data_IF_935486371535
#
_entry.id   IF_935486371535
#
_cell.length_a   1.000
_cell.length_b   1.000
_cell.length_c   1.000
_cell.angle_alpha   90.00
_cell.angle_beta   90.00
_cell.angle_gamma   90.00
#
_symmetry.space_group_name_H-M   'P 1'
#
loop_
_entity.id
_entity.type
_entity.pdbx_description
1 polymer ?
#
# COMPACT_ATOMS: atom_id res chain seq x y z
N UNK A 1 36.11 -41.92 -12.12
CA UNK A 1 35.34 -40.72 -12.14
C UNK A 1 34.32 -39.96 -12.36
N UNK A 2 32.94 -39.57 -12.36
CA UNK A 2 31.88 -38.80 -12.65
C UNK A 2 32.27 -37.40 -12.74
N UNK A 3 32.55 -36.92 -13.83
CA UNK A 3 32.49 -35.09 -13.83
C UNK A 3 32.26 -34.66 -12.88
N UNK A 4 32.50 -33.55 -12.12
CA UNK A 4 32.16 -32.79 -11.47
C UNK A 4 31.16 -31.89 -12.00
N UNK A 5 29.88 -31.62 -12.27
CA UNK A 5 28.94 -30.73 -12.44
C UNK A 5 29.47 -29.13 -11.52
N UNK A 6 30.19 -28.45 -12.23
CA UNK A 6 30.56 -26.94 -11.94
C UNK A 6 29.27 -26.20 -11.37
N UNK A 7 28.73 -26.16 -10.04
CA UNK A 7 27.81 -25.32 -10.51
C UNK A 7 28.06 -24.19 -10.66
N UNK A 8 26.97 -23.42 -11.08
CA UNK A 8 27.08 -22.40 -11.97
C UNK A 8 27.44 -20.55 -10.50
N UNK A 9 28.09 -20.17 -11.26
CA UNK A 9 28.34 -18.75 -10.88
C UNK A 9 27.29 -17.63 -10.27
N UNK A 10 27.30 -16.81 -9.35
CA UNK A 10 26.38 -15.65 -8.83
C UNK A 10 26.16 -15.09 -10.53
N UNK A 11 27.13 -14.54 -11.08
CA UNK A 11 26.68 -13.77 -12.24
C UNK A 11 26.19 -14.32 -13.23
N UNK A 12 26.43 -15.64 -13.84
CA UNK A 12 25.93 -16.66 -14.38
C UNK A 12 24.37 -16.60 -14.26
N UNK A 13 24.25 -16.95 -13.01
CA UNK A 13 22.61 -17.57 -12.59
C UNK A 13 21.71 -15.89 -12.54
N UNK A 14 22.47 -14.96 -12.29
CA UNK A 14 22.03 -13.59 -12.10
C UNK A 14 21.32 -12.83 -14.08
N UNK A 15 22.77 -13.75 -14.73
CA UNK A 15 22.44 -13.47 -16.35
C UNK A 15 21.50 -14.10 -16.89
N UNK A 16 21.24 -15.40 -16.72
CA UNK A 16 20.10 -16.26 -17.02
C UNK A 16 19.13 -15.88 -16.73
N UNK A 17 18.79 -15.35 -15.03
CA UNK A 17 17.59 -14.88 -14.71
C UNK A 17 17.24 -12.89 -15.75
N UNK A 18 17.81 -12.61 -15.82
CA UNK A 18 17.66 -10.90 -16.55
C UNK A 18 16.95 -11.55 -18.13
N UNK A 19 18.03 -12.77 -18.97
CA UNK A 19 17.37 -13.52 -19.78
C UNK A 19 15.85 -13.57 -19.85
N UNK A 20 15.77 -14.21 -19.40
CA UNK A 20 14.52 -14.92 -19.09
C UNK A 20 13.20 -13.61 -18.57
N UNK A 21 13.83 -12.95 -17.86
CA UNK A 21 12.96 -11.88 -17.65
C UNK A 21 12.46 -11.29 -18.69
N UNK A 22 13.63 -10.86 -19.84
CA UNK A 22 13.00 -10.21 -21.11
C UNK A 22 13.04 -11.03 -22.16
N UNK A 23 12.99 -12.11 -22.00
CA UNK A 23 12.34 -13.32 -23.11
C UNK A 23 10.43 -12.78 -22.52
N UNK A 24 10.51 -13.18 -21.68
CA UNK A 24 9.36 -13.08 -21.06
C UNK A 24 8.26 -11.52 -20.94
N UNK A 25 9.17 -10.76 -21.35
CA UNK A 25 8.36 -9.22 -21.22
C UNK A 25 8.22 -8.96 -22.89
N UNK A 26 9.21 -9.54 -23.74
CA UNK A 26 9.01 -9.80 -24.89
C UNK A 26 7.73 -10.89 -25.64
N UNK A 27 7.52 -11.61 -24.75
CA UNK A 27 6.18 -12.41 -24.71
C UNK A 27 5.36 -11.66 -24.25
N UNK A 28 4.95 -11.09 -22.91
CA UNK A 28 4.00 -10.52 -23.21
C UNK A 28 3.38 -9.12 -24.25
N UNK A 29 4.67 -8.60 -24.97
CA UNK A 29 4.64 -7.33 -25.61
C UNK A 29 4.25 -7.88 -27.22
N UNK A 30 3.64 -9.16 -27.03
CA UNK A 30 3.91 -9.56 -28.75
C UNK A 30 2.26 -10.21 -28.59
N UNK A 31 1.98 -10.49 -27.35
CA UNK A 31 0.83 -11.00 -27.39
C UNK A 31 -0.47 -10.17 -28.04
N UNK A 32 -1.73 -10.43 -28.59
CA UNK A 32 -2.76 -9.35 -29.04
C UNK A 32 -4.13 -9.93 -28.33
N UNK A 33 -3.83 -11.36 -28.06
CA UNK A 33 -5.16 -12.23 -27.10
C UNK A 33 -4.86 -12.61 -25.92
N UNK A 34 -6.15 -12.09 -25.07
CA UNK A 34 -6.30 -12.54 -23.69
C UNK A 34 -5.64 -14.05 -23.44
N UNK A 35 -5.95 -14.86 -24.13
CA UNK A 35 -5.92 -16.23 -24.10
C UNK A 35 -4.25 -16.53 -24.02
N UNK A 36 -3.39 -16.04 -24.74
CA UNK A 36 -2.08 -16.35 -25.44
C UNK A 36 -1.18 -15.52 -24.15
N UNK A 37 -2.14 -14.50 -23.74
CA UNK A 37 -1.37 -13.51 -22.98
C UNK A 37 -1.54 -14.58 -21.42
N UNK A 38 -2.37 -14.85 -21.31
CA UNK A 38 -2.47 -15.86 -20.03
C UNK A 38 -1.43 -17.14 -19.76
N UNK A 39 -1.60 -17.55 -20.89
CA UNK A 39 -0.66 -18.88 -21.51
C UNK A 39 0.91 -18.25 -20.97
N UNK A 40 1.01 -17.19 -21.80
CA UNK A 40 2.59 -16.38 -20.96
C UNK A 40 2.57 -16.62 -20.10
N UNK A 41 1.71 -15.57 -18.85
CA UNK A 41 1.33 -15.47 -17.81
C UNK A 41 1.87 -16.66 -16.75
N UNK A 42 1.12 -17.95 -17.48
CA UNK A 42 1.20 -19.31 -16.67
C UNK A 42 2.14 -19.99 -16.76
N UNK A 43 3.31 -19.39 -17.27
CA UNK A 43 4.94 -20.32 -18.27
C UNK A 43 5.67 -20.71 -16.34
N UNK A 44 6.27 -21.59 -16.05
CA UNK A 44 6.67 -21.62 -14.76
C UNK A 44 7.94 -21.43 -14.68
N UNK A 45 8.92 -21.00 -16.11
CA UNK A 45 10.37 -20.45 -15.63
C UNK A 45 10.55 -19.03 -14.52
N UNK A 46 9.59 -18.31 -14.58
CA UNK A 46 9.65 -17.28 -13.82
C UNK A 46 8.99 -17.39 -12.21
N UNK A 47 9.50 -16.65 -11.36
CA UNK A 47 8.77 -16.16 -10.22
C UNK A 47 7.12 -15.52 -10.18
N UNK A 48 6.76 -15.51 -9.52
CA UNK A 48 5.29 -14.83 -9.62
C UNK A 48 6.33 -13.10 -9.29
N UNK A 49 7.20 -12.87 -8.58
CA UNK A 49 7.70 -11.65 -8.28
C UNK A 49 8.24 -11.09 -9.46
N UNK A 50 8.89 -12.04 -10.36
CA UNK A 50 9.61 -11.21 -11.35
C UNK A 50 8.58 -11.32 -12.70
N UNK A 51 7.63 -11.77 -12.76
CA UNK A 51 6.36 -11.83 -13.40
C UNK A 51 6.11 -10.17 -13.51
N UNK A 52 5.40 -9.97 -12.01
CA UNK A 52 4.95 -9.05 -11.70
C UNK A 52 6.04 -7.90 -12.32
N UNK A 53 6.89 -8.36 -11.82
CA UNK A 53 8.49 -7.04 -12.34
C UNK A 53 8.48 -6.72 -13.68
N UNK A 54 8.49 -7.83 -14.23
CA UNK A 54 8.02 -8.23 -16.39
C UNK A 54 6.75 -7.57 -16.55
N UNK A 55 5.95 -7.45 -16.30
CA UNK A 55 4.36 -6.72 -16.57
C UNK A 55 4.97 -5.23 -16.02
N UNK A 56 5.39 -4.78 -15.03
CA UNK A 56 5.57 -3.47 -14.45
C UNK A 56 6.84 -2.84 -15.75
N UNK A 57 7.61 -3.67 -15.89
CA UNK A 57 8.96 -3.05 -17.14
C UNK A 57 8.20 -2.93 -18.52
N UNK A 58 7.23 -3.78 -18.88
CA UNK A 58 6.44 -3.98 -20.34
C UNK A 58 5.95 -2.21 -20.23
N UNK A 59 6.38 -2.11 -22.05
CA UNK A 59 6.28 -1.07 -22.26
C UNK A 59 4.99 -1.09 -23.04
N UNK A 60 4.45 -2.01 -23.40
CA UNK A 60 3.09 -2.16 -24.08
C UNK A 60 2.64 -3.55 -24.05
N UNK A 61 1.54 -3.80 -23.42
CA UNK A 61 1.05 -5.59 -23.47
C UNK A 61 -0.57 -5.49 -24.20
N UNK A 62 -0.38 -5.09 -25.78
CA UNK A 62 -1.82 -5.02 -26.37
C UNK A 62 -3.29 -6.39 -25.51
N UNK A 63 -2.78 -7.11 -25.19
CA UNK A 63 -3.77 -7.89 -24.50
C UNK A 63 -4.46 -7.53 -23.26
N UNK A 64 -4.14 -6.31 -23.00
CA UNK A 64 -4.64 -5.67 -21.55
C UNK A 64 -4.85 -4.60 -21.78
N UNK A 65 -5.10 -3.39 -22.66
CA UNK A 65 -4.95 -2.13 -22.95
C UNK A 65 -6.29 -1.98 -22.42
N UNK A 66 -7.58 -2.31 -22.55
CA UNK A 66 -8.68 -1.89 -21.55
C UNK A 66 -8.79 -1.95 -20.33
N UNK A 67 -9.66 -1.57 -19.30
CA UNK A 67 -10.02 -2.08 -18.18
C UNK A 67 -10.63 -3.41 -17.81
N UNK A 68 -11.60 -3.00 -19.26
CA UNK A 68 -12.46 -4.62 -19.35
C UNK A 68 -11.87 -6.14 -19.37
N UNK A 69 -10.84 -5.74 -20.29
CA UNK A 69 -9.48 -6.91 -20.83
C UNK A 69 -8.79 -7.46 -19.65
N UNK A 70 -8.01 -6.19 -19.00
CA UNK A 70 -7.85 -6.36 -17.39
C UNK A 70 -8.62 -7.19 -16.31
N UNK A 71 -9.84 -6.56 -16.42
CA UNK A 71 -10.72 -7.46 -14.86
C UNK A 71 -10.83 -8.76 -15.11
N UNK A 72 -11.06 -9.35 -16.87
CA UNK A 72 -11.25 -10.99 -17.61
C UNK A 72 -10.40 -11.81 -16.93
N UNK A 73 -8.86 -11.04 -17.36
CA UNK A 73 -7.29 -11.72 -17.04
C UNK A 73 -7.45 -11.61 -15.06
N UNK A 74 -7.97 -10.35 -14.68
CA UNK A 74 -7.63 -10.33 -13.01
C UNK A 74 -8.90 -11.69 -12.27
N UNK A 75 -9.95 -11.46 -12.66
CA UNK A 75 -10.93 -12.46 -12.30
C UNK A 75 -10.38 -13.83 -12.25
N UNK A 76 -9.87 -14.43 -13.87
CA UNK A 76 -9.01 -15.70 -13.85
C UNK A 76 -7.91 -16.14 -13.05
N UNK A 77 -7.35 -14.99 -12.72
CA UNK A 77 -5.88 -15.21 -11.76
C UNK A 77 -6.47 -15.59 -10.35
N UNK A 78 -7.41 -14.98 -10.22
CA UNK A 78 -7.82 -15.12 -8.73
C UNK A 78 -8.54 -16.02 -8.50
N UNK A 79 -9.19 -16.96 -9.41
CA UNK A 79 -9.97 -17.84 -9.50
C UNK A 79 -8.97 -19.13 -9.05
N UNK A 80 -7.43 -19.09 -9.32
CA UNK A 80 -6.16 -19.74 -9.44
C UNK A 80 -5.48 -19.18 -8.01
N UNK A 81 -5.87 -18.46 -7.38
CA UNK A 81 -5.09 -18.31 -6.21
C UNK A 81 -3.63 -17.47 -6.18
N UNK A 82 -3.88 -16.95 -7.80
CA UNK A 82 -2.74 -15.46 -8.27
C UNK A 82 -3.14 -14.08 -7.91
N UNK A 83 -3.09 -14.05 -6.73
CA UNK A 83 -3.46 -12.79 -6.47
C UNK A 83 -2.89 -11.70 -6.67
N UNK A 84 -1.34 -12.00 -6.15
CA UNK A 84 -0.26 -10.88 -6.28
C UNK A 84 0.06 -10.47 -8.44
N UNK A 85 -0.13 -11.48 -9.01
CA UNK A 85 -0.16 -11.17 -10.59
C UNK A 85 -1.36 -10.39 -11.02
N UNK A 86 -2.51 -10.85 -10.44
CA UNK A 86 -3.83 -10.40 -10.61
C UNK A 86 -3.68 -9.11 -10.08
N UNK A 87 -3.04 -8.45 -9.33
CA UNK A 87 -2.76 -7.11 -8.87
C UNK A 87 -1.89 -6.71 -9.91
N UNK A 88 -0.99 -7.14 -9.88
CA UNK A 88 0.05 -6.46 -11.59
C UNK A 88 -0.35 -6.17 -12.54
N UNK A 89 -1.59 -7.03 -13.10
CA UNK A 89 -2.13 -6.83 -14.29
C UNK A 89 -3.11 -5.37 -14.31
N UNK A 90 -3.70 -5.32 -12.85
CA UNK A 90 -4.49 -4.42 -12.48
C UNK A 90 -3.90 -2.91 -12.55
N UNK A 91 -2.63 -2.79 -11.61
CA UNK A 91 -2.05 -1.80 -11.55
C UNK A 91 -1.19 -1.24 -13.12
N UNK A 92 -1.22 -1.96 -13.70
CA UNK A 92 -0.30 -1.89 -15.04
C UNK A 92 -1.10 -1.06 -15.75
N UNK A 93 -2.36 -1.60 -15.69
CA UNK A 93 -3.32 -0.79 -17.12
C UNK A 93 -4.11 0.21 -16.02
N UNK A 94 -4.33 0.18 -14.80
CA UNK A 94 -4.53 1.51 -13.87
C UNK A 94 -3.17 2.47 -14.27
N UNK A 95 -2.00 2.29 -14.58
CA UNK A 95 -1.03 3.13 -14.56
C UNK A 95 -0.70 3.83 -15.70
N UNK A 96 -1.60 2.87 -16.70
CA UNK A 96 -1.45 3.75 -18.62
C UNK A 96 -2.59 3.96 -18.70
N UNK A 97 -3.62 3.48 -18.29
CA UNK A 97 -5.12 3.51 -19.09
C UNK A 97 -6.22 4.42 -17.96
N UNK A 98 -6.18 4.33 -16.85
CA UNK A 98 -7.42 4.86 -16.08
C UNK A 98 -7.01 5.89 -15.80
N UNK A 99 -8.07 6.58 -15.30
CA UNK A 99 -8.66 8.20 -15.85
C UNK A 99 -6.88 8.90 -15.06
N UNK A 100 -6.77 10.08 -15.43
CA UNK A 100 -5.39 11.10 -14.93
C UNK A 100 -5.77 10.89 -13.39
N UNK A 101 -6.93 11.35 -13.04
CA UNK A 101 -7.12 12.11 -11.38
C UNK A 101 -7.04 10.92 -10.28
N UNK A 102 -5.69 11.27 -9.96
CA UNK A 102 -5.64 10.68 -8.22
C UNK A 102 -6.16 10.90 -7.62
N UNK A 103 -6.40 12.01 -7.23
CA UNK A 103 -7.17 12.92 -6.36
C UNK A 103 -8.02 11.97 -4.97
N UNK A 104 -8.76 10.92 -5.77
CA UNK A 104 -9.58 10.30 -4.93
C UNK A 104 -8.24 9.63 -3.84
N UNK A 105 -6.67 9.20 -4.82
CA UNK A 105 -5.92 8.09 -4.33
C UNK A 105 -5.27 8.85 -2.65
N UNK A 106 -5.08 10.32 -3.26
CA UNK A 106 -4.97 11.04 -2.13
C UNK A 106 -5.33 11.29 -1.08
N UNK A 107 -6.49 11.55 -1.50
CA UNK A 107 -7.87 11.83 -0.48
C UNK A 107 -7.98 10.47 0.71
N UNK A 108 -7.59 9.20 -0.10
CA UNK A 108 -7.86 7.81 0.80
C UNK A 108 -6.61 8.37 2.18
N UNK A 109 -5.11 8.16 1.00
CA UNK A 109 -4.14 8.30 2.13
C UNK A 109 -4.55 9.03 2.88
N UNK A 110 -4.90 10.33 2.81
CA UNK A 110 -4.83 11.73 3.68
C UNK A 110 -5.79 11.42 4.98
N UNK A 111 -6.71 10.60 4.74
CA UNK A 111 -7.97 10.53 5.46
C UNK A 111 -7.18 8.79 6.19
N UNK A 112 -6.54 8.00 5.69
CA UNK A 112 -6.02 6.65 6.96
C UNK A 112 -4.65 7.69 7.61
N UNK A 113 -3.88 8.20 7.33
CA UNK A 113 -3.13 8.99 7.79
C UNK A 113 -3.62 9.69 9.27
N UNK A 114 -4.70 10.83 8.79
CA UNK A 114 -5.33 11.69 9.93
C UNK A 114 -6.52 10.62 10.24
N UNK A 115 -6.81 9.32 10.69
CA UNK A 115 -7.36 8.17 10.98
C UNK A 115 -6.31 7.60 12.26
N UNK A 116 -5.35 7.36 11.71
CA UNK A 116 -3.84 6.45 12.17
C UNK A 116 -3.57 7.69 13.60
N UNK A 117 -3.69 9.15 13.06
CA UNK A 117 -2.73 9.68 14.07
C UNK A 117 -3.81 9.86 14.93
N UNK A 118 -5.11 10.16 15.42
CA UNK A 118 -6.34 10.45 16.03
C UNK A 118 -6.14 8.96 17.00
N UNK A 119 -6.11 7.53 16.56
CA UNK A 119 -6.41 6.70 17.06
C UNK A 119 -4.98 6.24 18.23
N UNK A 120 -4.25 6.77 17.18
CA UNK A 120 -2.63 7.18 18.28
C UNK A 120 -2.49 8.24 19.50
N UNK A 121 -3.08 9.19 18.88
CA UNK A 121 -3.03 10.80 19.70
C UNK A 121 -4.37 9.96 21.09
N UNK A 122 -5.28 9.05 20.35
CA UNK A 122 -6.40 8.95 21.77
C UNK A 122 -5.83 7.40 22.77
N UNK A 123 -4.62 6.96 22.39
CA UNK A 123 -4.10 5.72 22.66
C UNK A 123 -2.83 6.94 23.88
N UNK A 124 -2.43 7.53 23.92
CA UNK A 124 -1.41 8.37 24.50
C UNK A 124 -2.11 8.98 25.38
N UNK A 125 -3.40 9.59 25.27
CA UNK A 125 -3.70 10.27 26.05
C UNK A 125 -4.43 9.53 27.33
N UNK A 126 -5.08 8.20 26.74
CA UNK A 126 -5.79 7.05 27.78
C UNK A 126 -3.94 6.43 28.47
N UNK A 127 -2.92 6.44 28.11
CA UNK A 127 -2.06 5.94 28.64
C UNK A 127 -1.40 7.50 29.68
N UNK A 128 -1.67 8.79 29.66
CA UNK A 128 -1.29 9.85 30.59
C UNK A 128 -2.42 9.99 31.08
N UNK A 129 -3.62 9.28 30.93
CA UNK A 129 -5.12 9.18 32.52
C UNK A 129 -4.79 8.55 33.02
N UNK A 130 -3.90 7.61 32.90
CA UNK A 130 -3.32 6.56 34.16
C UNK A 130 -2.35 7.31 34.88
N UNK A 131 -1.23 8.35 34.29
CA UNK A 131 -0.46 9.29 35.38
C UNK A 131 -0.54 10.80 35.52
N UNK A 132 -2.28 11.01 35.30
CA UNK A 132 -2.36 12.83 35.43
C UNK A 132 -3.74 12.91 35.79
N UNK A 133 -4.81 12.25 36.12
CA UNK A 133 -5.90 12.27 36.65
C UNK A 133 -7.20 12.32 35.86
N UNK A 134 -8.33 12.17 35.82
CA UNK A 134 -9.32 11.68 34.47
C UNK A 134 -9.74 13.04 33.96
N UNK A 135 -9.94 13.86 34.59
CA UNK A 135 -11.44 15.23 34.21
C UNK A 135 -11.13 15.80 33.02
N UNK A 136 -9.53 16.63 33.25
CA UNK A 136 -9.29 17.58 31.86
C UNK A 136 -9.03 16.79 30.62
N UNK A 137 -8.68 15.40 30.56
CA UNK A 137 -8.31 14.34 29.48
C UNK A 137 -10.05 14.04 28.76
N UNK A 138 -10.93 13.73 29.55
CA UNK A 138 -11.79 13.77 29.22
C UNK A 138 -12.78 14.78 28.29
N UNK A 139 -12.73 15.97 27.82
CA UNK A 139 -12.87 16.51 26.59
C UNK A 139 -12.47 16.05 26.07
N UNK A 140 -10.76 16.04 25.46
CA UNK A 140 -10.22 15.80 24.60
C UNK A 140 -10.49 14.93 24.03
N UNK A 141 -10.75 13.82 24.73
CA UNK A 141 -10.79 12.34 24.18
C UNK A 141 -12.15 12.32 23.26
N UNK A 142 -12.72 13.20 23.58
CA UNK A 142 -14.87 13.65 23.41
C UNK A 142 -13.98 14.05 21.95
N UNK A 143 -13.82 15.07 22.02
CA UNK A 143 -12.80 16.54 20.76
C UNK A 143 -12.66 15.34 19.34
N UNK A 144 -11.27 14.19 19.90
CA UNK A 144 -10.72 13.18 19.21
C UNK A 144 -11.88 11.90 18.78
N UNK A 145 -12.68 11.60 19.62
CA UNK A 145 -14.08 10.44 18.56
C UNK A 145 -14.72 11.44 18.15
N UNK A 146 -15.01 12.61 17.84
CA UNK A 146 -15.64 13.27 17.11
C UNK A 146 -14.93 13.63 16.16
N UNK A 147 -13.69 13.52 15.74
CA UNK A 147 -12.38 14.09 14.90
C UNK A 147 -12.99 12.86 13.85
N UNK A 148 -12.59 11.37 14.78
CA UNK A 148 -12.23 10.73 14.27
C UNK A 148 -13.71 9.67 13.39
N UNK A 149 -14.72 10.50 13.31
CA UNK A 149 -16.46 9.84 13.18
C UNK A 149 -16.44 10.92 11.65
N UNK A 150 -15.95 11.95 11.32
CA UNK A 150 -15.70 13.19 10.89
C UNK A 150 -14.68 12.37 9.90
N UNK A 151 -13.39 12.23 9.88
CA UNK A 151 -12.45 11.45 9.00
C UNK A 151 -13.07 10.34 8.64
N UNK A 152 -13.42 9.25 9.18
CA UNK A 152 -13.79 8.26 8.71
C UNK A 152 -15.10 8.61 7.91
N UNK A 153 -15.83 9.25 7.56
CA UNK A 153 -16.66 9.91 6.58
C UNK A 153 -16.00 10.39 5.02
N UNK A 154 -14.62 11.04 5.37
CA UNK A 154 -14.26 11.68 4.51
C UNK A 154 -13.52 10.29 3.84
N UNK A 155 -12.53 9.32 4.54
CA UNK A 155 -12.50 7.85 4.02
C UNK A 155 -13.98 7.30 2.99
N UNK A 156 -14.62 7.50 3.67
CA UNK A 156 -15.87 6.78 3.01
C UNK A 156 -15.87 7.10 1.41
N UNK A 157 -16.46 8.75 1.56
CA UNK A 157 -16.63 9.43 0.29
C UNK A 157 -15.45 9.05 -0.34
N UNK A 158 -13.95 9.25 0.03
CA UNK A 158 -12.78 8.66 -0.72
C UNK A 158 -12.80 7.51 -1.80
N UNK A 159 -13.15 6.46 -0.37
CA UNK A 159 -13.46 5.01 -0.65
C UNK A 159 -14.59 5.38 -2.03
N UNK A 160 -15.77 5.75 -2.41
CA UNK A 160 -16.47 5.58 -3.28
C UNK A 160 -16.07 6.71 -4.37
N UNK A 161 -15.34 7.67 -4.24
CA UNK A 161 -14.92 8.53 -5.83
C UNK A 161 -13.90 7.33 -6.15
N UNK A 162 -13.03 6.51 -5.95
CA UNK A 162 -12.47 5.52 -6.86
C UNK A 162 -13.28 5.92 -8.35
N UNK A 163 -12.13 6.30 -9.16
CA UNK A 163 -12.73 6.52 -10.44
C UNK A 163 -12.51 5.45 -11.55
N UNK A 164 -11.62 4.24 -11.11
CA UNK A 164 -10.97 3.35 -12.12
C UNK A 164 -11.39 2.10 -11.47
N UNK A 165 -12.23 1.22 -12.05
CA UNK A 165 -12.77 -0.10 -11.58
C UNK A 165 -11.69 -0.76 -11.51
N UNK A 166 -10.93 -1.11 -12.20
CA UNK A 166 -9.97 -1.67 -11.62
C UNK A 166 -8.91 -1.65 -10.62
N UNK A 167 -8.92 0.01 -10.08
CA UNK A 167 -8.38 0.41 -8.68
C UNK A 167 -9.47 0.27 -7.89
N UNK A 168 -10.88 0.15 -7.64
CA UNK A 168 -11.71 -0.10 -6.70
C UNK A 168 -11.05 -1.36 -6.54
N UNK A 169 -11.40 -2.52 -7.35
CA UNK A 169 -11.42 -3.99 -7.40
C UNK A 169 -10.26 -4.31 -6.55
N UNK A 170 -9.17 -3.39 -6.76
CA UNK A 170 -7.87 -3.68 -6.55
C UNK A 170 -8.05 -3.27 -4.78
N UNK A 171 -8.62 -2.23 -4.20
CA UNK A 171 -8.59 -1.62 -3.39
C UNK A 171 -9.55 -2.37 -2.28
N UNK A 172 -10.57 -2.84 -2.66
CA UNK A 172 -11.36 -3.34 -1.96
C UNK A 172 -11.15 -5.01 -1.73
N UNK A 173 -9.92 -5.65 -2.82
CA UNK A 173 -9.28 -7.02 -2.18
C UNK A 173 -8.61 -6.68 -1.19
N UNK A 174 -7.62 -5.45 -1.40
CA UNK A 174 -6.44 -5.69 -0.29
C UNK A 174 -7.05 -4.80 0.89
N UNK A 175 -8.38 -4.42 1.40
CA UNK A 175 -8.83 -3.98 2.03
C UNK A 175 -9.74 -5.49 3.03
N UNK A 176 -9.42 -6.19 2.57
CA UNK A 176 -10.15 -7.85 3.29
C UNK A 176 -8.91 -8.06 3.47
N UNK A 177 -7.28 -7.59 3.84
CA UNK A 177 -6.88 -8.59 4.27
C UNK A 177 -6.38 -7.35 5.55
N UNK A 178 -6.58 -8.21 6.89
CA UNK A 178 -6.16 -7.63 8.26
C UNK A 178 -4.97 -6.76 8.11
N UNK A 179 -4.13 -7.11 7.40
CA UNK A 179 -2.46 -6.77 7.55
C UNK A 179 -2.45 -5.90 6.40
N UNK A 180 -2.91 -5.91 5.41
CA UNK A 180 -2.58 -4.62 3.95
C UNK A 180 -1.49 -3.86 3.93
N UNK A 181 -1.91 -3.29 5.55
CA UNK A 181 -0.49 -1.76 6.12
C UNK A 181 0.90 -2.36 5.79
N UNK A 182 1.04 -3.51 6.48
CA UNK A 182 2.22 -4.08 6.33
C UNK A 182 2.84 -4.58 4.63
N UNK A 183 2.52 -3.90 3.80
CA UNK A 183 3.23 -4.66 2.34
C UNK A 183 4.75 -3.60 2.39
N UNK A 184 5.42 -4.31 1.71
CA UNK A 184 6.42 -3.37 1.79
C UNK A 184 6.86 -2.60 1.37
N UNK A 185 6.13 -1.79 0.39
CA UNK A 185 5.86 -0.30 0.62
C UNK A 185 5.90 0.50 1.54
N UNK A 186 4.93 0.31 1.82
CA UNK A 186 4.19 1.11 3.17
C UNK A 186 4.81 1.07 4.29
N UNK A 187 5.92 -0.21 5.06
CA UNK A 187 7.11 -0.25 5.77
C UNK A 187 8.11 0.23 5.22
N UNK A 188 8.65 0.55 4.24
CA UNK A 188 9.58 1.23 3.39
C UNK A 188 9.47 2.59 3.56
N UNK A 189 8.00 3.10 3.20
CA UNK A 189 7.89 4.59 3.57
C UNK A 189 7.61 4.82 4.73
N UNK A 190 7.47 4.12 5.40
CA UNK A 190 7.51 4.24 7.21
C UNK A 190 8.63 4.39 7.75
N UNK A 191 9.46 3.69 7.37
CA UNK A 191 11.22 3.76 7.92
C UNK A 191 11.73 4.77 7.17
N UNK A 192 11.91 5.41 5.83
CA UNK A 192 12.38 6.35 5.35
C UNK A 192 11.40 7.65 5.76
N UNK A 193 10.87 7.36 6.59
CA UNK A 193 10.11 8.88 7.12
C UNK A 193 10.50 8.84 8.33
N UNK A 194 11.68 7.84 9.10
CA UNK A 194 12.02 7.88 10.56
C UNK A 194 11.27 7.05 11.24
N UNK A 195 9.95 6.46 10.71
CA UNK A 195 8.83 5.98 11.97
C UNK A 195 9.22 4.20 12.42
N UNK A 196 8.02 3.73 12.90
CA UNK A 196 8.65 2.51 13.91
C UNK A 196 9.15 1.30 12.69
N UNK A 197 8.44 1.20 11.36
CA UNK A 197 9.15 -0.11 11.13
C UNK A 197 10.96 0.22 10.67
N UNK A 198 11.81 1.13 10.46
CA UNK A 198 13.23 1.50 10.34
C UNK A 198 13.51 1.08 11.70
N UNK A 199 13.02 0.51 13.20
CA UNK A 199 13.24 0.29 14.40
C UNK A 199 13.12 -1.16 14.83
N UNK A 200 13.46 -1.75 15.87
CA UNK A 200 13.44 -3.17 16.56
C UNK A 200 12.17 -2.58 17.63
N UNK A 201 11.17 -1.72 17.77
CA UNK A 201 10.30 -1.35 18.42
C UNK A 201 8.73 -1.93 18.41
N UNK A 202 8.32 -2.85 16.76
CA UNK A 202 7.45 -3.69 16.47
C UNK A 202 5.86 -3.17 16.61
N UNK A 203 6.06 -1.40 16.99
CA UNK A 203 4.81 -0.95 17.11
C UNK A 203 3.84 -0.80 16.21
N UNK A 204 4.21 -0.94 14.85
CA UNK A 204 3.33 -0.60 13.36
C UNK A 204 2.67 -2.79 13.38
N UNK A 205 3.55 -3.59 13.50
CA UNK A 205 2.86 -4.68 13.27
C UNK A 205 1.62 -5.42 14.56
N UNK A 206 1.54 -5.05 15.93
CA UNK A 206 0.63 -4.52 16.67
C UNK A 206 -0.17 -4.10 16.73
N UNK A 207 -2.09 -4.75 16.74
CA UNK A 207 -3.28 -3.78 17.21
C UNK A 207 -2.67 -3.02 18.01
N UNK A 208 -3.29 -1.82 18.19
CA UNK A 208 -3.40 -0.95 18.87
C UNK A 208 -4.12 -0.82 20.18
N UNK A 209 -4.02 -1.92 20.78
CA UNK A 209 -5.28 -2.44 21.47
C UNK A 209 -5.48 -1.35 23.25
N UNK A 210 -6.76 -0.57 23.09
CA UNK A 210 -7.52 -0.13 24.23
C UNK A 210 -8.92 -0.63 24.20
N UNK A 211 -9.37 -1.26 25.45
CA UNK A 211 -10.62 -1.72 25.30
C UNK A 211 -11.23 -1.10 24.66
N UNK A 212 -12.12 0.86 25.07
CA UNK A 212 -12.76 1.12 24.40
C UNK A 212 -12.56 1.90 23.14
N UNK A 213 -11.68 1.42 22.38
CA UNK A 213 -11.38 1.48 20.87
C UNK A 213 -12.38 0.44 20.24
N UNK A 214 -11.82 -0.84 20.99
CA UNK A 214 -12.44 -2.15 20.09
C UNK A 214 -13.87 -2.45 20.32
N UNK A 215 -14.86 -1.56 21.59
CA UNK A 215 -15.82 -1.53 21.56
C UNK A 215 -16.88 -0.60 20.46
N UNK A 216 -16.06 0.22 19.88
CA UNK A 216 -16.29 1.28 19.23
C UNK A 216 -16.30 0.96 17.92
N UNK A 217 -15.80 0.20 17.57
CA UNK A 217 -15.16 0.09 16.09
C UNK A 217 -14.23 0.61 15.16
N UNK A 218 -13.22 1.26 16.05
CA UNK A 218 -12.45 2.06 15.66
C UNK A 218 -10.83 1.23 14.87
N UNK A 219 -10.77 1.49 13.89
CA UNK A 219 -9.58 1.06 13.20
C UNK A 219 -8.52 1.25 13.72
N UNK A 220 -7.39 0.17 14.25
CA UNK A 220 -6.90 -0.10 15.41
C UNK A 220 -5.28 -0.29 15.22
N UNK A 221 -5.06 -0.59 13.40
CA UNK A 221 -3.66 -1.21 13.04
C UNK A 221 -3.86 0.12 11.62
N UNK A 222 -1.80 -0.18 11.51
CA UNK A 222 -1.52 0.71 10.63
C UNK A 222 -0.39 1.46 11.23
N UNK A 223 0.75 1.96 10.25
CA UNK A 223 1.70 2.50 10.57
C UNK A 223 1.50 3.72 11.34
N UNK A 224 2.92 3.81 12.39
CA UNK A 224 2.85 4.86 13.24
C UNK A 224 2.74 6.26 12.37
N UNK A 225 2.09 7.68 13.20
CA UNK A 225 2.17 8.98 12.65
C UNK A 225 3.35 9.66 13.80
N UNK A 226 3.24 10.64 13.82
CA UNK A 226 3.73 11.83 14.84
C UNK A 226 3.20 11.76 16.10
N UNK A 227 1.75 11.20 16.30
CA UNK A 227 1.54 11.02 17.75
C UNK A 227 1.46 9.06 17.99
N UNK A 228 2.28 8.59 17.24
CA UNK A 228 2.95 7.68 18.31
C UNK A 228 3.81 7.80 19.14
N UNK A 229 3.51 7.03 20.49
CA UNK A 229 4.69 7.62 21.74
C UNK A 229 5.82 6.73 21.53
N UNK A 230 6.23 5.99 20.81
CA UNK A 230 7.21 5.60 20.19
C UNK A 230 8.02 6.20 19.53
N UNK A 231 7.54 7.22 18.41
CA UNK A 231 7.94 8.18 17.38
C UNK A 231 8.24 9.28 18.38
N UNK A 232 7.17 9.74 19.31
CA UNK A 232 7.52 11.36 20.25
C UNK A 232 8.97 10.68 21.18
N UNK A 233 8.85 9.44 21.48
CA UNK A 233 10.06 9.15 22.37
C UNK A 233 11.13 9.31 21.95
N UNK A 234 11.27 8.50 20.47
CA UNK A 234 12.88 8.45 19.70
C UNK A 234 12.61 9.60 18.94
N UNK A 235 11.99 11.09 19.05
CA UNK A 235 12.22 12.30 18.64
C UNK A 235 12.42 13.61 19.31
N UNK A 236 12.14 12.73 21.02
CA UNK A 236 12.52 13.89 22.09
C UNK A 236 11.21 14.98 22.19
N UNK A 237 10.07 14.31 21.42
CA UNK A 237 9.25 15.37 21.00
C UNK A 237 8.25 15.22 22.59
N UNK A 238 7.43 16.58 23.30
CA UNK A 238 6.84 16.42 24.25
C UNK A 238 5.44 16.17 23.79
N UNK A 239 4.75 15.04 23.33
CA UNK A 239 3.17 14.70 23.38
C UNK A 239 2.64 16.22 23.81
N UNK A 240 2.38 16.82 24.62
CA UNK A 240 1.53 17.55 25.37
C UNK A 240 1.32 19.00 24.17
N UNK A 241 2.82 19.17 23.91
CA UNK A 241 2.83 20.24 22.57
C UNK A 241 2.55 19.82 21.48
N UNK A 242 2.03 18.64 20.81
CA UNK A 242 1.79 18.19 19.91
C UNK A 242 0.58 18.68 19.54
N UNK A 243 0.31 20.16 18.73
CA UNK A 243 -0.56 20.88 18.30
C UNK A 243 -1.87 20.26 17.67
N UNK A 244 -3.23 20.20 17.90
CA UNK A 244 -4.22 19.20 17.03
C UNK A 244 -3.85 19.01 15.14
N UNK A 245 -2.61 19.58 14.71
CA UNK A 245 -2.51 19.07 13.21
C UNK A 245 -1.54 18.12 13.05
N UNK A 246 -2.44 17.51 12.22
CA UNK A 246 -1.35 15.84 11.61
C UNK A 246 -0.10 16.82 10.84
N UNK A 247 0.57 17.41 11.28
CA UNK A 247 2.01 17.22 10.77
C UNK A 247 2.16 16.19 9.42
N UNK A 248 2.06 15.38 10.10
CA UNK A 248 2.22 13.86 8.46
C UNK A 248 1.77 14.12 7.23
N UNK A 249 0.64 15.32 7.46
CA UNK A 249 -0.11 15.55 6.26
C UNK A 249 0.78 16.34 5.82
N UNK A 250 1.79 17.10 5.93
CA UNK A 250 2.29 18.05 5.25
C UNK A 250 3.45 17.55 5.00
N UNK A 251 3.89 16.57 4.81
CA UNK A 251 4.96 15.63 4.78
C UNK A 251 4.68 14.70 3.52
N UNK A 252 3.59 14.88 3.18
CA UNK A 252 2.82 13.87 2.16
C UNK A 252 2.89 14.43 1.02
N UNK A 253 4.03 13.99 0.12
CA UNK A 253 4.48 14.39 -1.21
C UNK A 253 3.28 13.01 -2.03
N UNK A 254 2.59 13.66 -2.80
CA UNK A 254 1.60 12.46 -3.50
C UNK A 254 0.98 13.64 -4.71
N UNK A 255 1.82 13.20 -5.95
CA UNK A 255 1.44 13.38 -7.39
C UNK A 255 -0.42 13.15 -8.08
N UNK A 256 -0.55 14.32 -7.77
CA UNK A 256 -2.35 14.17 -8.30
C UNK A 256 -2.60 14.70 -9.67
N UNK A 257 -1.23 15.53 -10.27
CA UNK A 257 -1.27 16.16 -11.45
C UNK A 257 -1.44 15.44 -12.48
N UNK A 258 -1.51 15.58 -13.90
CA UNK A 258 -1.82 14.97 -15.13
C UNK A 258 -0.78 15.62 -15.95
N UNK A 259 0.65 14.99 -15.76
CA UNK A 259 1.58 14.85 -16.99
C UNK A 259 1.70 13.62 -17.92
N UNK A 260 2.17 13.88 -19.43
CA UNK A 260 2.68 12.68 -19.89
C UNK A 260 3.77 12.03 -19.16
N UNK A 261 4.09 12.06 -17.91
CA UNK A 261 5.36 11.57 -17.51
C UNK A 261 4.96 10.53 -16.32
N UNK A 262 5.43 9.66 -16.13
CA UNK A 262 5.50 8.74 -14.91
C UNK A 262 5.18 9.32 -13.93
N UNK A 263 4.41 9.40 -12.58
CA UNK A 263 4.02 9.31 -11.30
C UNK A 263 5.56 9.81 -10.95
N UNK A 264 5.89 10.30 -9.59
CA UNK A 264 7.20 10.35 -9.08
C UNK A 264 7.42 8.61 -8.13
N UNK A 265 8.82 8.09 -8.41
CA UNK A 265 8.53 6.70 -7.24
C UNK A 265 8.01 6.66 -6.52
N UNK A 266 7.72 7.65 -5.45
CA UNK A 266 7.31 7.71 -4.15
C UNK A 266 5.37 7.96 -4.40
N UNK A 267 4.88 8.78 -5.21
CA UNK A 267 3.82 8.39 -5.18
C UNK A 267 3.30 6.85 -5.81
N UNK A 268 4.50 6.54 -7.08
CA UNK A 268 3.39 4.90 -7.27
C UNK A 268 3.89 3.79 -6.51
N UNK A 269 4.90 4.50 -5.46
CA UNK A 269 4.67 3.52 -4.09
C UNK A 269 3.80 3.50 -3.35
N UNK A 270 3.53 4.53 -2.79
CA UNK A 270 2.43 4.70 -2.05
C UNK A 270 0.80 3.72 -3.04
N UNK A 271 0.78 4.47 -3.76
CA UNK A 271 -0.32 3.65 -4.95
C UNK A 271 -0.13 2.14 -4.63
N UNK A 272 0.75 1.69 -5.01
CA UNK A 272 1.26 -0.06 -4.74
C UNK A 272 0.42 -0.48 -3.59
N UNK A 273 1.14 0.35 -2.41
CA UNK A 273 0.65 0.21 -1.24
C UNK A 273 -0.21 0.07 -0.54
N UNK A 274 -1.03 1.16 -1.09
CA UNK A 274 -2.30 1.78 -0.78
C UNK A 274 -3.47 0.88 -1.13
N UNK A 275 -3.35 0.35 -2.43
CA UNK A 275 -4.36 0.17 -3.63
C UNK A 275 -4.03 -1.11 -4.26
N UNK A 276 -3.09 -1.47 -4.66
CA UNK A 276 -2.49 -2.78 -5.36
C UNK A 276 -1.83 -3.72 -4.71
N UNK A 277 -1.31 -3.52 -3.67
CA UNK A 277 -0.52 -5.18 -2.82
C UNK A 277 0.11 -5.57 -3.56
N UNK A 278 1.10 -5.00 -4.12
CA UNK A 278 1.75 -5.72 -5.10
C UNK A 278 3.12 -5.51 -4.73
#
# INVERSE_FOLDING_TARGET
MQPSERLPSYEETTKVSKALVNEFISGLEAEQSRNSFLIVLLNRRLGIDDKCKAIEDAHRIPAIEQDTDAESVEDWLRLRGMHKLAQSVCYYVHTRHSSSNRRWCKALIEADIEIRWIVQRMIWVHQQKRNMGPQALDGYLKSLKQKYWRVHRKLWIAEDSISSRSAARAFAFQRQKIDWYLSSELREDCARGGGCCGRACGCCEIPRTIDELRTEGIRNRGHCTSACSCCLDAHELDGKNIGDETTDLQGLRFDTTFTEWLPDPHTLRLLKGYVFSI
#
